data_IF_640301198373
#
_entry.id   IF_640301198373
#
_cell.length_a   1.000
_cell.length_b   1.000
_cell.length_c   1.000
_cell.angle_alpha   90.00
_cell.angle_beta   90.00
_cell.angle_gamma   90.00
#
_symmetry.space_group_name_H-M   'P 1'
#
loop_
_entity.id
_entity.type
_entity.pdbx_description
1 polymer ?
#
# COMPACT_ATOMS: atom_id res chain seq x y z
N UNK A 1 7.94 9.62 -2.49
CA UNK A 1 9.03 8.68 -1.88
C UNK A 1 10.27 9.02 -2.72
N UNK A 2 11.30 8.41 -2.29
CA UNK A 2 12.81 9.02 -2.86
C UNK A 2 13.26 7.63 -4.08
N UNK A 3 13.36 8.38 -5.25
CA UNK A 3 13.49 7.26 -6.23
C UNK A 3 14.94 6.49 -5.97
N UNK A 4 15.95 7.64 -5.41
CA UNK A 4 17.29 6.87 -4.55
C UNK A 4 17.15 5.34 -3.91
N UNK A 5 16.30 5.55 -3.18
CA UNK A 5 16.44 4.22 -2.40
C UNK A 5 16.20 2.61 -3.56
N UNK A 6 15.16 3.03 -3.95
CA UNK A 6 15.42 1.70 -5.01
C UNK A 6 15.97 1.43 -5.89
N UNK A 7 17.49 2.48 -6.28
CA UNK A 7 18.36 2.35 -7.16
C UNK A 7 19.67 2.00 -6.34
N UNK A 8 19.89 2.47 -5.20
CA UNK A 8 20.34 2.77 -4.53
C UNK A 8 20.99 1.65 -3.69
N UNK A 9 19.92 1.17 -2.85
CA UNK A 9 19.81 0.35 -1.86
C UNK A 9 19.40 -1.37 -2.22
N UNK A 10 20.03 -2.05 -1.78
CA UNK A 10 19.15 -3.57 -1.44
C UNK A 10 18.15 -3.76 -0.54
N UNK A 11 17.26 -5.03 -1.27
CA UNK A 11 15.80 -4.85 -0.13
C UNK A 11 15.94 -5.21 1.22
N UNK A 12 16.96 -5.05 1.90
CA UNK A 12 17.40 -5.55 3.03
C UNK A 12 18.02 -4.26 3.81
N UNK A 13 18.82 -3.66 2.85
CA UNK A 13 19.04 -2.43 3.23
C UNK A 13 17.83 -1.25 3.63
N UNK A 14 17.24 -1.01 2.44
CA UNK A 14 15.61 -0.16 2.33
C UNK A 14 14.92 -0.90 3.53
N UNK A 15 14.87 -1.82 4.30
CA UNK A 15 13.87 -2.32 5.05
C UNK A 15 14.34 -1.68 6.41
N UNK A 16 15.99 -1.83 6.69
CA UNK A 16 16.41 -1.16 7.92
C UNK A 16 15.53 0.30 7.71
N UNK A 17 15.91 1.11 6.74
CA UNK A 17 15.74 2.28 6.24
C UNK A 17 14.18 2.90 7.12
N UNK A 18 13.10 1.69 6.14
CA UNK A 18 11.70 1.41 6.74
C UNK A 18 11.61 1.43 8.28
N UNK A 19 12.58 0.56 9.20
CA UNK A 19 12.25 0.31 10.66
C UNK A 19 13.14 1.82 11.34
N UNK A 20 12.85 2.85 10.65
CA UNK A 20 13.05 3.77 11.47
C UNK A 20 12.58 4.97 11.18
N UNK A 21 11.20 5.00 10.70
CA UNK A 21 9.83 5.92 10.27
C UNK A 21 9.48 5.42 11.71
N UNK A 22 8.96 6.90 12.15
CA UNK A 22 8.42 7.12 13.44
C UNK A 22 6.81 6.74 13.38
N UNK A 23 6.01 6.98 12.31
CA UNK A 23 4.90 6.27 12.33
C UNK A 23 4.44 4.79 12.44
N UNK A 24 4.06 3.71 13.02
CA UNK A 24 4.27 2.57 12.86
C UNK A 24 3.42 1.92 11.48
N UNK A 25 2.05 2.88 11.36
CA UNK A 25 1.27 2.54 10.54
C UNK A 25 2.16 2.61 8.49
N UNK A 26 2.31 3.77 8.38
CA UNK A 26 3.58 4.16 7.36
C UNK A 26 4.01 2.97 7.36
N UNK A 27 5.00 2.80 8.43
CA UNK A 27 5.89 1.60 8.34
C UNK A 27 6.00 0.42 7.84
N UNK A 28 4.89 0.56 8.08
CA UNK A 28 4.05 -1.12 7.60
C UNK A 28 3.60 -1.12 6.75
N UNK A 29 3.07 -0.36 5.88
CA UNK A 29 2.50 -0.10 4.61
C UNK A 29 4.05 -0.19 3.67
N UNK A 30 4.99 0.44 4.68
CA UNK A 30 6.12 0.94 3.45
C UNK A 30 7.05 -0.82 3.60
N UNK A 31 6.85 -1.53 4.85
CA UNK A 31 7.28 -2.71 4.75
C UNK A 31 6.71 -3.90 3.29
N UNK A 32 5.34 -3.21 3.51
CA UNK A 32 4.46 -4.29 2.83
C UNK A 32 4.88 -3.90 1.10
N UNK A 33 5.51 -2.70 1.02
CA UNK A 33 5.22 -2.29 -0.36
C UNK A 33 7.12 -2.95 -0.90
N UNK A 34 8.03 -2.94 0.23
CA UNK A 34 8.96 -3.69 -0.20
C UNK A 34 9.40 -5.30 0.10
N UNK A 35 8.05 -5.70 0.36
CA UNK A 35 7.96 -7.08 0.00
C UNK A 35 7.65 -7.45 -1.06
N UNK A 36 6.51 -6.64 -1.49
CA UNK A 36 5.50 -6.92 -2.85
C UNK A 36 6.81 -6.70 -3.96
N UNK A 37 8.02 -5.79 -4.06
CA UNK A 37 8.95 -5.58 -4.82
C UNK A 37 10.19 -6.33 -4.64
N UNK A 38 10.20 -7.53 -3.73
CA UNK A 38 11.41 -8.45 -3.42
C UNK A 38 10.78 -9.67 -3.79
N UNK A 39 9.53 -9.54 -4.67
CA UNK A 39 8.97 -11.18 -5.01
C UNK A 39 8.25 -11.52 -4.23
N UNK A 40 7.67 -11.12 -2.51
CA UNK A 40 7.07 -11.62 -1.49
C UNK A 40 6.02 -11.18 -1.68
N UNK A 41 4.78 -11.35 -2.61
CA UNK A 41 3.74 -11.03 -2.34
C UNK A 41 2.53 -11.17 -1.60
N UNK A 42 3.10 -12.99 -0.70
CA UNK A 42 2.06 -13.33 0.35
C UNK A 42 2.37 -12.40 1.53
N UNK A 43 3.36 -11.79 2.08
CA UNK A 43 3.99 -11.34 2.93
C UNK A 43 3.25 -10.03 2.74
N UNK A 44 3.35 -9.44 1.52
CA UNK A 44 2.86 -7.70 1.07
C UNK A 44 1.23 -7.92 1.53
N UNK A 45 0.58 -9.05 1.10
CA UNK A 45 -0.55 -8.65 1.14
C UNK A 45 -1.27 -9.25 2.38
N UNK A 46 -0.91 -10.31 3.77
CA UNK A 46 -0.88 -10.44 5.03
C UNK A 46 -0.93 -8.84 5.42
N UNK A 47 -0.04 -7.81 5.38
CA UNK A 47 0.37 -6.49 5.81
C UNK A 47 -1.05 -5.70 5.22
N UNK A 48 -1.26 -5.65 3.95
CA UNK A 48 -2.14 -4.71 3.19
C UNK A 48 -3.67 -4.99 3.77
N UNK A 49 -3.90 -6.30 4.24
CA UNK A 49 -5.06 -6.83 4.21
C UNK A 49 -5.55 -5.95 5.76
N UNK A 50 -4.85 -5.45 6.67
CA UNK A 50 -5.05 -4.66 7.98
C UNK A 50 -5.43 -3.42 7.81
N UNK A 51 -5.20 -2.40 6.68
CA UNK A 51 -5.15 -1.58 6.31
C UNK A 51 -6.36 -1.56 5.30
N UNK A 52 -7.42 -2.28 4.53
CA UNK A 52 -8.21 -1.90 3.99
C UNK A 52 -9.35 -1.51 4.20
N UNK A 53 -9.56 -1.00 5.62
CA UNK A 53 -10.96 -0.16 5.71
C UNK A 53 -9.73 0.85 6.83
N UNK A 54 -8.75 1.25 6.64
CA UNK A 54 -8.60 1.98 7.44
C UNK A 54 -9.10 3.58 7.48
N UNK A 55 -9.52 4.64 8.63
CA UNK A 55 -9.47 5.65 8.49
C UNK A 55 -8.70 6.83 7.69
N UNK A 56 -7.69 6.59 7.62
CA UNK A 56 -6.93 7.44 7.04
C UNK A 56 -6.91 6.68 5.61
N UNK A 57 -7.38 7.59 4.75
CA UNK A 57 -7.61 7.28 3.31
C UNK A 57 -6.22 7.16 2.72
N UNK A 58 -5.11 7.65 2.89
CA UNK A 58 -3.72 7.62 2.54
C UNK A 58 -3.06 6.02 2.50
N UNK A 59 -3.41 5.89 3.43
CA UNK A 59 -3.22 4.46 3.92
C UNK A 59 -3.88 3.50 3.52
N UNK A 60 -5.42 3.40 3.77
CA UNK A 60 -6.52 2.73 2.55
C UNK A 60 -5.77 2.48 1.27
N UNK A 61 -5.63 3.92 0.88
CA UNK A 61 -5.51 3.46 -0.71
C UNK A 61 -4.33 3.06 -0.67
N UNK A 62 -3.05 3.21 -0.07
CA UNK A 62 -1.95 2.19 -0.50
C UNK A 62 -2.11 0.76 0.04
N UNK A 63 -3.14 0.39 1.15
CA UNK A 63 -3.33 -1.04 1.26
C UNK A 63 -3.81 -1.45 -0.32
N UNK A 64 -4.70 -1.11 -0.47
CA UNK A 64 -6.20 -1.32 -1.41
C UNK A 64 -5.23 -1.79 -2.68
N UNK A 65 -4.06 -0.79 -3.10
CA UNK A 65 -3.01 -0.70 -4.24
C UNK A 65 -2.68 -2.18 -4.08
N UNK A 66 -1.91 -2.17 -3.01
CA UNK A 66 -0.75 -3.05 -2.81
C UNK A 66 -1.23 -4.71 -2.52
N UNK A 67 -2.81 -4.95 -1.91
CA UNK A 67 -3.38 -6.36 -1.57
C UNK A 67 -4.02 -6.27 -3.11
N UNK A 68 -4.74 -5.60 -4.14
CA UNK A 68 -4.62 -5.88 -5.19
C UNK A 68 -3.91 -6.24 -5.74
N UNK A 69 -3.08 -5.77 -6.02
CA UNK A 69 -1.29 -5.76 -6.87
C UNK A 69 -0.68 -7.58 -6.57
N UNK A 70 -0.80 -7.68 -5.14
CA UNK A 70 0.12 -9.00 -4.67
C UNK A 70 -0.97 -10.17 -4.93
N UNK A 71 -2.30 -9.85 -4.70
CA UNK A 71 -3.22 -10.99 -4.86
C UNK A 71 -3.30 -11.31 -6.69
N UNK A 72 -2.89 -10.52 -7.79
CA UNK A 72 -2.79 -10.54 -8.83
C UNK A 72 -1.41 -11.73 -9.46
N UNK A 73 -0.49 -11.17 -8.31
CA UNK A 73 0.80 -11.66 -8.17
C UNK A 73 0.50 -13.52 -8.10
N UNK A 74 0.05 -13.87 -6.78
CA UNK A 74 -0.58 -15.21 -6.24
C UNK A 74 -1.41 -15.66 -6.87
N UNK A 75 -2.07 -15.08 -8.19
CA UNK A 75 -3.17 -15.82 -8.82
C UNK A 75 -4.44 -15.27 -8.63
N UNK A 76 -4.92 -14.75 -7.32
CA UNK A 76 -6.08 -14.55 -6.44
C UNK A 76 -7.25 -13.08 -7.20
N UNK A 77 -7.69 -14.11 -7.86
CA UNK A 77 -8.93 -12.64 -8.41
C UNK A 77 -9.63 -11.93 -8.40
N UNK A 78 -10.25 -13.00 -7.12
CA UNK A 78 -11.15 -12.31 -5.63
C UNK A 78 -10.88 -11.02 -5.08
N UNK A 79 -10.04 -11.35 -4.85
CA UNK A 79 -9.20 -10.80 -4.03
C UNK A 79 -8.81 -9.22 -4.30
N UNK A 80 -8.02 -9.65 -5.70
CA UNK A 80 -7.93 -8.41 -6.33
C UNK A 80 -8.96 -7.84 -6.63
N UNK A 81 -9.73 -8.35 -6.77
CA UNK A 81 -11.05 -7.47 -7.18
C UNK A 81 -11.53 -6.49 -6.09
N UNK A 82 -11.39 -7.25 -4.13
CA UNK A 82 -11.49 -6.33 -3.68
C UNK A 82 -10.93 -5.71 -3.28
N UNK A 83 -9.70 -5.86 -3.83
CA UNK A 83 -8.35 -4.34 -3.53
C UNK A 83 -8.84 -2.65 -4.67
N UNK A 84 -9.64 -3.13 -5.98
CA UNK A 84 -9.45 -2.47 -6.88
C UNK A 84 -11.00 -1.91 -6.70
N UNK A 85 -11.94 -2.99 -5.87
CA UNK A 85 -13.22 -2.28 -5.54
C UNK A 85 -12.69 -0.60 -4.43
N UNK A 86 -11.64 -1.18 -3.44
CA UNK A 86 -11.37 -0.58 -2.24
C UNK A 86 -10.52 1.16 -2.86
N UNK A 87 -9.90 0.61 -4.16
CA UNK A 87 -9.01 2.07 -5.17
C UNK A 87 -10.47 2.87 -5.09
N UNK A 88 -11.12 2.45 -5.76
CA UNK A 88 -12.51 2.95 -6.10
C UNK A 88 -13.51 3.84 -5.49
N UNK A 89 -13.77 2.93 -4.14
CA UNK A 89 -14.32 3.79 -2.68
C UNK A 89 -13.07 5.44 -2.50
N UNK A 90 -12.02 4.65 -2.62
CA UNK A 90 -11.19 6.42 -1.91
C UNK A 90 -11.12 6.86 -3.35
N UNK A 91 -10.40 6.66 -4.19
CA UNK A 91 -11.09 7.86 -5.20
C UNK A 91 -12.39 8.92 -5.28
N UNK A 92 -13.68 8.49 -5.05
CA UNK A 92 -14.61 8.64 -4.37
C UNK A 92 -14.75 10.20 -3.69
N UNK A 93 -13.82 9.49 -2.34
CA UNK A 93 -13.94 9.79 -0.92
C UNK A 93 -12.60 10.98 -1.46
N UNK A 94 -11.67 11.10 -1.92
CA UNK A 94 -11.11 11.79 -3.05
C UNK A 94 -11.42 13.28 -3.33
N UNK A 95 -12.32 12.83 -4.42
CA UNK A 95 -13.19 13.32 -5.17
C UNK A 95 -13.87 14.81 -4.35
N UNK A 96 -14.16 13.96 -3.25
CA UNK A 96 -15.50 14.56 -2.91
C UNK A 96 -15.15 15.49 -1.97
N UNK A 97 -13.74 15.21 -1.11
CA UNK A 97 -12.96 16.69 -0.50
C UNK A 97 -12.65 17.56 -1.17
N UNK A 98 -12.28 17.28 -2.37
CA UNK A 98 -11.86 18.36 -3.37
C UNK A 98 -12.78 18.82 -3.88
N UNK A 99 -13.63 18.56 -4.28
CA UNK A 99 -14.82 19.44 -4.56
C UNK A 99 -15.61 20.19 -3.53
N UNK A 100 -15.21 19.82 -2.59
CA UNK A 100 -15.59 20.97 -1.05
C UNK A 100 -14.54 21.89 -1.16
N UNK A 101 -13.51 21.74 -0.80
CA UNK A 101 -12.53 22.56 -0.81
C UNK A 101 -12.12 23.49 -2.03
N UNK A 102 -12.98 23.66 -3.46
CA UNK A 102 -13.02 23.92 -4.41
C UNK A 102 -14.26 25.43 -4.11
N UNK A 103 -15.13 25.17 -3.42
CA UNK A 103 -15.97 26.08 -3.01
C UNK A 103 -15.38 27.13 -1.87
#
# INVERSE_FOLDING_TARGET
>A
MLPLLNSAFKPGTAVEVVERFEDSDFRNIARAELFYFSGRAKECCEIAESYLEDEAIELRLSACILYGYSNLSLGNSAAARRGLEGIQECMKLVKREGASKEV
#
